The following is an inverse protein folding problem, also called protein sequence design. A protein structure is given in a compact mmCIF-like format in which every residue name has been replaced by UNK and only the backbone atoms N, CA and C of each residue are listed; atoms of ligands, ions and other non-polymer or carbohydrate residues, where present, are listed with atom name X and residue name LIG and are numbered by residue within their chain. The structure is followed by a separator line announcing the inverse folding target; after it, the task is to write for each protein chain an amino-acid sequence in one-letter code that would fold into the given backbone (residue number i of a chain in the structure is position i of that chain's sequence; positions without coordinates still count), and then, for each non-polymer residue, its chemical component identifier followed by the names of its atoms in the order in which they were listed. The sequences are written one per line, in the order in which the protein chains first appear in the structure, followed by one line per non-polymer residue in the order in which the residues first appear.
data_IF_121034395894
#
_entry.id   IF_121034395894
#
_cell.length_a   1.000
_cell.length_b   1.000
_cell.length_c   1.000
_cell.angle_alpha   90.00
_cell.angle_beta   90.00
_cell.angle_gamma   90.00
#
_symmetry.space_group_name_H-M   'P 1'
#
loop_
_entity.id
_entity.type
_entity.pdbx_description
1 polymer ?
#
# COMPACT_ATOMS: atom_id res chain seq x y z
N UNK A 1 -22.68 -3.00 4.23
CA UNK A 1 -21.55 -2.96 2.88
C UNK A 1 -20.56 -3.39 4.31
N UNK A 2 -19.86 -4.56 3.79
CA UNK A 2 -18.56 -4.75 4.52
C UNK A 2 -17.12 -4.06 3.59
N UNK A 3 -16.34 -3.52 3.75
CA UNK A 3 -15.25 -2.75 3.32
C UNK A 3 -14.34 -4.07 2.95
N UNK A 4 -13.47 -4.78 1.92
CA UNK A 4 -13.16 -5.79 1.65
C UNK A 4 -11.77 -5.11 1.33
N UNK A 5 -11.00 -5.55 2.51
CA UNK A 5 -9.53 -5.05 2.61
C UNK A 5 -8.48 -6.24 2.02
N UNK A 6 -7.78 -6.43 0.82
CA UNK A 6 -7.08 -7.34 0.63
C UNK A 6 -5.75 -6.95 1.63
N UNK A 7 -5.51 -7.96 2.09
CA UNK A 7 -4.04 -8.13 2.99
C UNK A 7 -3.01 -8.85 1.72
N UNK A 8 -2.31 -8.21 0.68
CA UNK A 8 -1.12 -9.47 0.28
C UNK A 8 -0.13 -9.33 0.84
N UNK A 9 -0.09 -10.83 1.16
CA UNK A 9 1.66 -11.16 1.57
C UNK A 9 2.43 -11.66 0.89
N UNK A 10 3.82 -10.92 0.67
CA UNK A 10 5.16 -12.17 0.36
C UNK A 10 5.86 -12.56 1.43
N UNK A 11 6.43 -12.94 1.10
CA UNK A 11 7.31 -13.88 2.58
C UNK A 11 8.62 -12.67 3.37
N UNK A 12 8.28 -11.59 2.69
CA UNK A 12 8.99 -10.66 3.91
C UNK A 12 7.98 -8.75 3.37
N UNK A 13 7.13 -9.10 2.72
CA UNK A 13 6.40 -7.75 2.75
C UNK A 13 5.09 -7.54 2.93
N UNK A 14 4.48 -6.86 3.11
CA UNK A 14 2.97 -6.78 3.60
C UNK A 14 2.38 -5.26 2.81
N UNK A 15 1.20 -5.38 2.20
CA UNK A 15 0.12 -4.22 1.34
C UNK A 15 -1.21 -4.56 2.09
N UNK A 16 -1.11 -3.40 2.65
CA UNK A 16 -3.35 -3.15 2.78
C UNK A 16 -3.49 -2.39 1.62
N UNK A 17 -4.72 -2.75 0.99
CA UNK A 17 -5.71 -1.78 -0.06
C UNK A 17 -6.67 -1.52 0.43
N UNK A 18 -7.69 -0.58 0.59
CA UNK A 18 -8.61 -0.57 0.34
C UNK A 18 -9.29 0.15 -0.71
N UNK A 19 -9.96 -0.82 -1.39
CA UNK A 19 -10.29 -0.71 -2.92
C UNK A 19 -11.64 0.32 -2.90
N UNK A 20 -12.40 0.58 -2.18
CA UNK A 20 -13.30 1.72 -1.75
C UNK A 20 -12.82 2.75 -1.65
N UNK A 21 -11.92 3.26 -1.18
CA UNK A 21 -11.06 4.66 -0.55
C UNK A 21 -9.98 4.91 -2.19
N UNK A 22 -9.19 3.98 -2.26
CA UNK A 22 -7.55 4.31 -2.70
C UNK A 22 -7.06 3.94 -1.18
N UNK A 23 -6.91 3.88 -0.47
CA UNK A 23 -5.92 4.25 0.44
C UNK A 23 -4.86 3.02 0.40
N UNK A 24 -3.59 3.13 0.45
CA UNK A 24 -2.93 2.06 0.35
C UNK A 24 -1.89 2.07 1.80
N UNK A 25 -1.58 1.37 1.99
CA UNK A 25 -0.52 1.13 3.16
C UNK A 25 0.60 -0.25 2.93
N UNK A 26 1.87 0.30 2.86
CA UNK A 26 3.05 -0.43 2.13
C UNK A 26 3.85 -0.43 3.54
N UNK A 27 3.91 -1.75 3.87
CA UNK A 27 4.87 -2.36 4.91
C UNK A 27 6.22 -2.59 4.61
N UNK A 28 7.55 -1.91 4.57
CA UNK A 28 8.96 -2.46 4.23
C UNK A 28 9.75 -2.47 5.30
N UNK A 29 11.11 -3.61 4.85
CA UNK A 29 12.42 -3.40 5.32
C UNK A 29 12.74 -1.95 5.55
N UNK A 30 12.85 -1.78 6.57
CA UNK A 30 13.82 -0.33 6.83
C UNK A 30 15.56 -0.50 6.88
N UNK A 31 16.10 -0.69 6.33
CA UNK A 31 17.73 -0.49 6.34
C UNK A 31 17.86 -2.30 7.15
N UNK A 32 17.24 -3.13 6.70
CA UNK A 32 17.51 -5.18 8.11
C UNK A 32 17.12 -4.35 9.03
N UNK A 33 16.95 -3.53 9.76
CA UNK A 33 16.84 -3.26 11.62
C UNK A 33 15.72 -2.61 11.97
N UNK A 34 14.71 -2.51 11.08
CA UNK A 34 13.16 -2.02 11.35
C UNK A 34 11.96 -2.27 10.42
N UNK A 35 10.74 -2.80 10.56
CA UNK A 35 9.37 -2.43 9.48
C UNK A 35 9.20 -0.82 9.33
N UNK A 36 9.36 -0.58 8.31
CA UNK A 36 8.21 0.76 8.49
C UNK A 36 7.34 0.93 7.28
N UNK A 37 6.31 1.95 7.15
CA UNK A 37 4.74 2.35 6.95
C UNK A 37 4.96 3.31 6.03
N UNK A 38 4.64 2.92 4.69
CA UNK A 38 4.62 4.45 3.58
C UNK A 38 2.78 3.78 3.16
N UNK A 39 2.34 5.06 3.50
CA UNK A 39 0.79 5.94 3.25
C UNK A 39 0.43 6.62 2.04
N UNK A 40 -0.44 6.26 1.91
CA UNK A 40 -0.94 6.90 0.53
C UNK A 40 -2.48 6.75 -0.40
N UNK A 41 -2.44 7.01 -1.10
CA UNK A 41 -3.30 7.03 -2.06
C UNK A 41 -3.18 6.35 -3.61
N UNK A 42 -3.93 5.23 -3.68
CA UNK A 42 -3.40 4.69 -5.16
C UNK A 42 -3.61 5.26 -6.49
N UNK A 43 -4.81 6.07 -6.49
CA UNK A 43 -5.16 6.60 -7.48
C UNK A 43 -4.72 8.08 -7.80
N UNK A 44 -3.99 8.49 -6.83
CA UNK A 44 -3.34 10.18 -7.02
C UNK A 44 -1.74 8.96 -7.42
N UNK A 45 -1.59 8.10 -7.29
CA UNK A 45 -0.11 7.97 -7.30
C UNK A 45 -0.15 7.61 -9.02
N UNK A 46 -1.64 6.76 -9.60
CA UNK A 46 -1.25 6.39 -10.57
C UNK A 46 -1.57 7.56 -11.57
N UNK A 47 -2.02 8.19 -11.29
CA UNK A 47 -2.40 9.37 -11.79
C UNK A 47 -1.05 10.51 -12.38
N UNK A 48 -0.45 10.24 -11.10
CA UNK A 48 1.00 10.84 -11.15
C UNK A 48 1.85 10.06 -12.28
N UNK A 49 1.98 8.84 -12.14
CA UNK A 49 2.64 7.77 -13.26
C UNK A 49 2.27 7.86 -14.37
N UNK A 50 0.96 8.23 -15.04
CA UNK A 50 0.29 8.49 -16.30
C UNK A 50 0.41 9.04 -16.34
N UNK A 51 1.22 10.66 -15.92
CA UNK A 51 1.27 12.10 -16.51
C UNK A 51 3.07 12.31 -16.94
N UNK A 52 3.04 11.12 -16.79
CA UNK A 52 5.11 10.73 -17.17
C UNK A 52 5.11 10.08 -18.75
#
# INVERSE_FOLDING_TARGET
MRSSAMLVTSSSHGQFVDEATGEIRLYYGAADSSIAVASGNINEMLDWLMKR
#
